data_IF_166873096183
#
_entry.id   IF_166873096183
#
_cell.length_a   1.000
_cell.length_b   1.000
_cell.length_c   1.000
_cell.angle_alpha   90.00
_cell.angle_beta   90.00
_cell.angle_gamma   90.00
#
_symmetry.space_group_name_H-M   'P 1'
#
loop_
_entity.id
_entity.type
_entity.pdbx_description
1 polymer ?
#
# COMPACT_ATOMS: atom_id res chain seq x y z
N UNK A 1 -1.37 54.88 60.09
CA UNK A 1 -1.68 53.51 60.47
C UNK A 1 -2.81 53.15 58.77
N UNK A 2 -2.07 53.89 58.04
CA UNK A 2 -2.52 53.16 56.78
C UNK A 2 -1.33 52.66 55.68
N UNK A 3 -0.75 51.43 55.67
CA UNK A 3 0.13 50.80 54.76
C UNK A 3 0.34 49.67 55.10
N UNK A 4 -0.93 48.73 54.48
CA UNK A 4 -0.90 47.33 54.32
C UNK A 4 -2.24 46.06 53.82
N UNK A 5 -2.49 47.01 52.83
CA UNK A 5 -3.72 45.98 51.77
C UNK A 5 -3.53 46.92 50.16
N UNK A 6 -2.53 46.70 49.73
CA UNK A 6 -2.13 46.67 48.05
C UNK A 6 -1.12 45.50 47.74
N UNK A 7 -1.23 44.35 48.23
CA UNK A 7 -0.07 43.22 47.95
C UNK A 7 -0.84 42.14 47.81
N UNK A 8 -1.94 41.82 47.50
CA UNK A 8 -3.02 40.30 46.97
C UNK A 8 -3.58 40.74 45.82
N UNK A 9 -4.11 41.43 45.28
CA UNK A 9 -4.41 41.76 43.91
C UNK A 9 -3.74 40.84 42.88
N UNK A 10 -2.43 40.66 42.98
CA UNK A 10 -1.56 40.38 41.54
C UNK A 10 -1.61 38.49 41.44
N UNK A 11 -1.65 37.65 41.84
CA UNK A 11 -1.38 36.37 41.97
C UNK A 11 -2.40 35.72 41.01
N UNK A 12 -3.41 36.35 40.30
CA UNK A 12 -4.93 35.33 39.74
C UNK A 12 -4.83 35.49 38.54
N UNK A 13 -4.09 35.70 37.73
CA UNK A 13 -4.64 36.09 36.05
C UNK A 13 -2.81 34.98 35.56
N UNK A 14 -2.40 34.01 35.52
CA UNK A 14 -1.73 33.74 35.33
C UNK A 14 -1.91 32.21 34.97
N UNK A 15 -3.15 31.39 35.43
CA UNK A 15 -3.31 30.48 34.97
C UNK A 15 -4.42 29.37 34.21
N UNK A 16 -4.73 30.30 32.69
CA UNK A 16 -5.69 29.89 31.80
C UNK A 16 -5.44 29.71 30.07
N UNK A 17 -4.36 29.26 30.25
CA UNK A 17 -3.80 28.80 28.96
C UNK A 17 -3.20 27.27 28.48
N UNK A 18 -3.71 26.48 29.21
CA UNK A 18 -3.35 25.08 29.04
C UNK A 18 -4.67 24.21 28.81
N UNK A 19 -5.56 24.62 28.46
CA UNK A 19 -6.99 23.50 28.59
C UNK A 19 -7.07 23.97 26.45
N UNK A 20 -6.77 24.67 25.63
CA UNK A 20 -6.78 24.76 24.74
C UNK A 20 -6.16 23.96 23.66
N UNK A 21 -5.16 23.19 23.84
CA UNK A 21 -4.84 22.37 22.86
C UNK A 21 -5.36 20.94 22.89
N UNK A 22 -5.77 20.61 23.76
CA UNK A 22 -6.38 18.96 24.01
C UNK A 22 -7.54 18.60 23.95
N UNK A 23 -8.09 20.16 22.85
CA UNK A 23 -9.69 20.03 22.78
C UNK A 23 -9.27 19.63 20.82
N UNK A 24 -8.51 20.06 20.50
CA UNK A 24 -8.45 20.29 18.86
C UNK A 24 -8.10 18.52 18.33
N UNK A 25 -6.73 17.82 18.90
CA UNK A 25 -6.56 16.83 18.97
C UNK A 25 -7.67 15.31 18.78
N UNK A 26 -8.09 15.63 19.89
CA UNK A 26 -9.93 14.88 20.09
C UNK A 26 -10.71 15.26 18.93
N UNK A 27 -11.06 16.46 19.03
CA UNK A 27 -11.97 16.43 17.83
C UNK A 27 -11.52 16.10 16.30
N UNK A 28 -10.53 16.35 15.93
CA UNK A 28 -9.46 16.04 14.13
C UNK A 28 -10.06 14.54 14.55
N UNK A 29 -9.50 13.95 15.38
CA UNK A 29 -9.84 12.50 16.42
C UNK A 29 -10.94 11.62 16.22
N UNK A 30 -11.85 12.35 16.46
CA UNK A 30 -13.40 11.99 16.11
C UNK A 30 -14.10 12.15 14.69
N UNK A 31 -14.02 13.40 14.08
CA UNK A 31 -14.07 13.94 12.93
C UNK A 31 -13.51 13.02 11.85
N UNK A 32 -11.94 12.12 11.74
CA UNK A 32 -11.41 11.69 11.21
C UNK A 32 -12.42 10.21 11.39
N UNK A 33 -12.76 10.00 12.15
CA UNK A 33 -13.70 8.36 12.52
C UNK A 33 -15.09 8.14 11.87
N UNK A 34 -15.44 9.99 12.16
CA UNK A 34 -17.47 10.14 11.73
C UNK A 34 -16.84 10.04 9.88
N UNK A 35 -15.74 10.78 9.49
CA UNK A 35 -15.78 10.29 8.37
C UNK A 35 -15.86 8.80 7.25
N UNK A 36 -14.80 8.25 8.23
CA UNK A 36 -14.61 6.49 7.75
C UNK A 36 -15.77 6.01 8.34
N UNK A 37 -16.89 6.33 9.09
CA UNK A 37 -18.29 5.89 8.92
C UNK A 37 -19.31 6.32 7.96
N UNK A 38 -18.74 7.68 7.85
CA UNK A 38 -19.95 8.11 6.45
C UNK A 38 -19.79 7.78 4.77
N UNK A 39 -18.11 7.06 5.14
CA UNK A 39 -17.92 6.52 4.08
C UNK A 39 -18.61 4.95 3.58
N UNK A 40 -18.80 4.57 5.26
CA UNK A 40 -19.57 2.93 5.36
C UNK A 40 -20.80 3.01 5.18
N UNK A 41 -21.25 4.12 5.52
CA UNK A 41 -23.52 4.48 4.91
C UNK A 41 -23.37 4.59 3.79
N UNK A 42 -24.31 3.39 3.54
CA UNK A 42 -24.92 3.04 2.00
C UNK A 42 -23.92 2.28 1.18
N UNK A 43 -22.59 1.70 1.65
CA UNK A 43 -21.71 0.83 1.23
C UNK A 43 -22.04 -0.46 1.05
N UNK A 44 -22.70 -1.57 0.40
CA UNK A 44 -23.07 -2.63 0.05
C UNK A 44 -21.48 -3.35 0.79
N UNK A 45 -22.60 -4.32 1.86
CA UNK A 45 -21.20 -5.67 2.71
C UNK A 45 -20.49 -6.39 0.95
N UNK A 46 -19.43 -6.30 1.28
CA UNK A 46 -18.66 -6.92 0.52
C UNK A 46 -18.17 -8.64 1.21
N UNK A 47 -18.79 -9.53 0.76
CA UNK A 47 -18.58 -10.68 1.74
C UNK A 47 -17.30 -10.98 1.10
N UNK A 48 -15.94 -11.40 1.87
CA UNK A 48 -14.52 -11.62 1.30
C UNK A 48 -14.90 -12.73 0.27
N UNK A 49 -14.94 -12.88 -1.19
CA UNK A 49 -14.82 -13.80 -1.48
C UNK A 49 -13.60 -14.78 -1.24
N UNK A 50 -13.89 -15.46 0.35
CA UNK A 50 -12.62 -16.11 0.49
C UNK A 50 -12.70 -17.10 -0.51
N UNK A 51 -11.29 -17.42 -0.38
CA UNK A 51 -10.60 -18.63 -1.54
C UNK A 51 -12.07 -19.32 -2.15
N UNK A 52 -12.45 -18.53 -3.12
CA UNK A 52 -13.79 -19.73 -3.89
C UNK A 52 -12.89 -21.02 -4.29
N UNK A 53 -14.25 -21.74 -3.53
CA UNK A 53 -14.03 -23.29 -3.32
C UNK A 53 -13.86 -23.59 -5.03
N UNK A 54 -12.51 -24.34 -5.87
CA UNK A 54 -12.17 -23.90 -6.85
C UNK A 54 -11.36 -23.15 -7.51
N UNK A 55 -10.88 -22.06 -6.91
CA UNK A 55 -9.66 -20.97 -7.61
C UNK A 55 -8.94 -21.25 -6.29
N UNK A 56 -7.79 -21.08 -7.74
CA UNK A 56 -6.09 -21.34 -7.16
C UNK A 56 -5.16 -19.71 -7.82
N UNK A 57 -4.77 -19.23 -6.16
CA UNK A 57 -4.40 -17.99 -6.51
C UNK A 57 -5.20 -16.76 -5.86
N UNK A 58 -4.60 -15.68 -5.70
CA UNK A 58 -5.47 -14.34 -4.77
C UNK A 58 -5.48 -12.88 -5.69
N UNK A 59 -6.87 -12.21 -5.21
CA UNK A 59 -7.43 -11.20 -6.64
C UNK A 59 -6.25 -10.07 -5.72
N UNK A 60 -5.89 -10.17 -4.97
CA UNK A 60 -5.73 -9.11 -4.08
C UNK A 60 -4.06 -8.52 -4.23
N UNK A 61 -3.27 -7.57 -4.47
CA UNK A 61 -2.35 -7.34 -4.14
C UNK A 61 -1.40 -7.39 -2.77
N UNK A 62 -2.35 -8.17 -1.84
CA UNK A 62 -1.79 -8.56 -0.73
C UNK A 62 -3.07 -9.53 0.30
N UNK A 63 -2.92 -10.39 0.81
CA UNK A 63 -3.77 -11.20 1.33
C UNK A 63 -4.05 -11.05 2.56
N UNK A 64 -3.22 -10.29 3.21
CA UNK A 64 -3.15 -9.78 4.57
C UNK A 64 -4.20 -8.60 4.69
N UNK A 65 -4.87 -8.08 5.79
CA UNK A 65 -5.61 -6.55 6.14
C UNK A 65 -4.42 -5.91 6.32
N UNK A 66 -3.84 -5.16 6.16
CA UNK A 66 -3.16 -4.28 6.85
C UNK A 66 -3.72 -2.80 6.83
N UNK A 67 -2.95 -2.02 8.18
CA UNK A 67 -3.77 -0.53 8.41
C UNK A 67 -3.46 0.15 7.12
N UNK A 68 -4.10 1.36 7.24
CA UNK A 68 -4.41 2.09 6.09
C UNK A 68 -4.62 2.99 6.05
N UNK A 69 -3.88 3.83 5.06
CA UNK A 69 -4.10 4.99 5.66
C UNK A 69 -4.93 5.80 4.09
N UNK A 70 -6.08 6.75 4.17
CA UNK A 70 -6.37 6.62 2.64
C UNK A 70 -6.21 8.88 2.39
N UNK A 71 -6.03 9.03 1.11
CA UNK A 71 -5.51 10.21 1.03
C UNK A 71 -7.07 10.49 0.15
N UNK A 72 -7.41 11.39 0.45
CA UNK A 72 -8.64 12.01 -0.54
C UNK A 72 -8.42 13.08 -1.20
N UNK A 73 -9.54 13.26 -2.21
CA UNK A 73 -9.36 14.75 -3.69
C UNK A 73 -10.05 15.74 -2.41
N UNK A 74 -10.40 15.65 -2.01
CA UNK A 74 -10.92 16.68 -0.96
C UNK A 74 -10.29 16.85 0.73
N UNK A 75 -9.12 16.28 0.60
CA UNK A 75 -8.35 16.75 1.88
C UNK A 75 -8.42 16.00 3.18
N UNK A 76 -10.06 15.58 3.24
CA UNK A 76 -10.38 15.11 4.28
C UNK A 76 -9.18 14.21 4.82
N UNK A 77 -9.11 14.57 6.67
CA UNK A 77 -8.76 13.30 7.15
C UNK A 77 -9.11 12.23 7.68
N UNK A 78 -8.83 11.15 7.49
CA UNK A 78 -9.61 9.77 7.85
C UNK A 78 -8.65 9.09 8.79
N UNK A 79 -8.93 8.01 9.73
CA UNK A 79 -8.39 7.34 10.57
C UNK A 79 -7.98 6.48 9.70
N UNK A 80 -6.66 6.07 10.12
CA UNK A 80 -6.42 4.31 9.54
C UNK A 80 -7.52 3.48 9.75
N UNK A 81 -7.48 2.76 9.10
CA UNK A 81 -8.32 1.54 8.86
C UNK A 81 -7.87 0.22 7.92
N UNK A 82 -8.36 -0.77 8.30
CA UNK A 82 -7.89 -1.94 7.64
C UNK A 82 -8.02 -1.88 6.01
N UNK A 83 -7.59 -2.19 5.16
CA UNK A 83 -7.31 -1.96 3.72
C UNK A 83 -6.93 -3.59 3.27
N UNK A 84 -7.43 -3.29 2.11
CA UNK A 84 -7.04 -4.71 1.06
C UNK A 84 -7.36 -4.23 -0.19
N UNK A 85 -6.67 -4.29 -1.52
CA UNK A 85 -6.27 -3.78 -2.37
C UNK A 85 -6.86 -4.90 -3.23
N UNK A 86 -8.30 -5.09 -3.89
CA UNK A 86 -8.92 -5.50 -5.26
C UNK A 86 -8.33 -5.91 -6.40
N UNK A 87 -7.07 -6.70 -6.77
CA UNK A 87 -6.55 -5.77 -8.20
C UNK A 87 -7.39 -6.51 -9.01
N UNK A 88 -8.35 -7.39 -9.01
CA UNK A 88 -8.68 -8.30 -9.87
C UNK A 88 -10.07 -7.38 -10.31
N UNK A 89 -10.68 -7.19 -9.47
CA UNK A 89 -11.59 -6.20 -9.32
C UNK A 89 -11.89 -4.88 -9.98
N UNK A 90 -10.31 -4.48 -9.32
CA UNK A 90 -10.26 -2.51 -9.11
C UNK A 90 -10.82 -1.94 -8.58
N UNK A 91 -10.95 -2.64 -6.99
CA UNK A 91 -11.62 -1.64 -5.93
C UNK A 91 -10.50 -1.89 -4.91
N UNK A 92 -10.84 -1.20 -3.63
CA UNK A 92 -10.63 -0.89 -2.14
C UNK A 92 -11.54 -1.46 -1.44
N UNK A 93 -11.53 -2.33 -0.74
CA UNK A 93 -11.94 -2.70 0.12
C UNK A 93 -11.51 -2.05 1.62
N UNK A 94 -12.39 -2.28 2.53
CA UNK A 94 -12.31 -2.00 4.19
C UNK A 94 -12.60 -2.71 4.93
N UNK A 95 -12.28 -3.11 6.58
CA UNK A 95 -12.96 -3.62 7.27
C UNK A 95 -13.07 -2.35 8.64
N UNK A 96 -14.60 -2.25 8.88
CA UNK A 96 -14.56 -1.27 9.64
C UNK A 96 -14.15 -1.88 11.05
N UNK A 97 -14.31 -0.85 12.10
CA UNK A 97 -13.46 -1.79 13.53
C UNK A 97 -14.36 -1.99 14.78
N UNK A 98 -16.00 -1.32 13.94
CA UNK A 98 -17.15 -2.10 14.97
C UNK A 98 -17.52 -2.91 14.11
N UNK A 99 -17.62 -3.45 12.88
CA UNK A 99 -17.93 -4.77 12.08
C UNK A 99 -17.24 -5.80 11.65
N UNK A 100 -16.99 -7.14 11.45
CA UNK A 100 -16.62 -7.92 10.80
C UNK A 100 -16.79 -8.35 9.91
N UNK A 101 -17.16 -7.48 8.89
CA UNK A 101 -17.83 -7.56 7.13
C UNK A 101 -16.88 -6.66 6.84
N UNK A 102 -16.28 -7.37 5.56
CA UNK A 102 -15.68 -5.91 4.95
C UNK A 102 -16.25 -5.16 4.01
N UNK A 103 -16.16 -4.02 3.90
CA UNK A 103 -17.36 -3.21 2.89
C UNK A 103 -16.32 -2.67 1.62
N UNK A 104 -16.98 -2.74 0.40
CA UNK A 104 -16.51 -2.06 -0.32
C UNK A 104 -16.63 -0.56 -0.37
N UNK A 105 -15.29 0.18 -0.48
CA UNK A 105 -15.30 1.48 -0.66
C UNK A 105 -15.34 2.67 -1.88
N UNK A 106 -15.98 3.24 -1.88
CA UNK A 106 -16.18 4.13 -2.75
C UNK A 106 -15.05 5.03 -3.15
N UNK A 107 -14.30 4.55 -3.92
CA UNK A 107 -12.50 4.62 -4.37
C UNK A 107 -12.66 5.75 -5.26
N UNK A 108 -13.77 6.22 -5.77
CA UNK A 108 -13.65 7.45 -6.81
C UNK A 108 -13.11 8.94 -6.74
N UNK A 109 -12.80 9.18 -4.90
CA UNK A 109 -12.00 10.39 -4.31
C UNK A 109 -11.18 9.75 -3.69
N UNK A 110 -10.52 9.10 -4.04
CA UNK A 110 -9.32 8.36 -3.39
C UNK A 110 -8.09 8.57 -4.63
N UNK A 111 -7.41 9.31 -4.18
CA UNK A 111 -6.24 9.65 -4.78
C UNK A 111 -4.72 8.74 -4.53
N UNK A 112 -4.67 8.19 -3.62
CA UNK A 112 -3.79 7.44 -3.20
C UNK A 112 -3.97 6.57 -1.74
N UNK A 113 -3.90 5.84 -1.38
CA UNK A 113 -3.36 4.91 0.03
C UNK A 113 -2.16 4.46 0.26
N UNK A 114 -2.12 4.01 1.78
CA UNK A 114 -0.69 3.34 2.14
C UNK A 114 -0.98 2.43 2.89
N UNK A 115 -0.33 1.40 3.12
CA UNK A 115 -0.32 0.37 3.81
C UNK A 115 0.65 0.35 4.31
N UNK A 116 0.67 -0.29 6.06
CA UNK A 116 1.44 -0.94 6.78
C UNK A 116 2.33 -1.84 6.98
N UNK A 117 2.90 -2.66 6.46
CA UNK A 117 3.53 -3.82 7.00
C UNK A 117 4.30 -3.89 7.59
N UNK A 118 3.75 -5.02 8.87
CA UNK A 118 4.73 -5.08 9.94
C UNK A 118 5.86 -5.69 9.48
N UNK A 119 7.25 -5.52 11.00
CA UNK A 119 8.06 -6.62 10.47
C UNK A 119 7.78 -7.96 10.54
N UNK A 120 8.43 -8.61 9.72
CA UNK A 120 8.50 -9.97 9.62
C UNK A 120 9.64 -10.46 8.84
N UNK A 121 10.24 -11.09 7.62
CA UNK A 121 11.41 -11.13 7.23
C UNK A 121 12.17 -10.02 6.70
N UNK A 122 10.98 -8.99 6.46
CA UNK A 122 11.40 -7.30 6.02
C UNK A 122 11.75 -6.41 7.25
N UNK A 123 12.06 -5.52 7.46
CA UNK A 123 11.64 -4.89 8.47
C UNK A 123 10.35 -4.04 8.22
N UNK A 124 9.77 -3.51 9.53
CA UNK A 124 8.82 -2.69 9.02
C UNK A 124 8.72 -1.52 8.17
N UNK A 125 7.89 -2.03 6.91
CA UNK A 125 8.10 -0.70 6.23
C UNK A 125 6.45 -0.40 5.60
N UNK A 126 6.43 0.83 4.77
CA UNK A 126 5.14 1.49 4.12
C UNK A 126 4.90 1.27 2.86
N UNK A 127 4.05 0.56 1.77
CA UNK A 127 3.73 0.30 0.89
C UNK A 127 3.11 1.47 0.83
N UNK A 128 3.05 2.44 -0.65
CA UNK A 128 2.42 3.90 -1.08
C UNK A 128 1.58 3.21 -2.09
N UNK A 129 0.61 3.37 -2.27
CA UNK A 129 -0.49 3.11 -4.12
C UNK A 129 -1.07 4.66 -4.49
N UNK A 130 -0.62 4.75 -5.89
CA UNK A 130 -1.42 5.82 -5.97
C UNK A 130 -2.60 5.24 -7.34
N UNK A 131 -2.83 6.89 -8.10
CA UNK A 131 -3.78 6.33 -9.32
C UNK A 131 -2.67 6.20 -10.45
N UNK A 132 -2.76 5.37 -11.21
CA UNK A 132 -2.07 5.16 -12.79
C UNK A 132 -2.54 6.29 -13.78
N UNK A 133 -2.51 7.97 -13.80
CA UNK A 133 -3.02 8.71 -14.19
C UNK A 133 -2.32 8.38 -15.73
N UNK A 134 -0.84 8.18 -15.74
CA UNK A 134 -0.01 7.81 -16.67
C UNK A 134 -0.14 6.74 -17.80
N UNK A 135 -1.15 5.77 -17.49
CA UNK A 135 -1.09 4.51 -17.85
C UNK A 135 -1.54 5.07 -19.31
N UNK A 136 -0.68 4.43 -20.59
CA UNK A 136 -1.46 3.94 -21.80
C UNK A 136 -2.66 3.95 -22.18
N UNK A 137 -3.21 3.14 -21.35
CA UNK A 137 -4.26 2.69 -21.54
C UNK A 137 -5.35 3.40 -21.02
N UNK A 138 -6.47 3.64 -21.20
CA UNK A 138 -7.34 4.44 -20.74
C UNK A 138 -8.02 3.53 -19.53
N UNK A 139 -8.62 2.07 -19.28
CA UNK A 139 -9.13 1.33 -18.98
C UNK A 139 -8.17 1.23 -17.18
N UNK A 140 -6.78 1.49 -17.47
CA UNK A 140 -5.81 0.91 -16.49
C UNK A 140 -5.83 2.11 -15.39
N UNK A 141 -6.58 3.63 -15.83
CA UNK A 141 -5.85 5.09 -15.23
C UNK A 141 -6.87 4.85 -13.68
N UNK A 142 -8.04 4.12 -13.66
CA UNK A 142 -8.62 3.67 -12.80
C UNK A 142 -7.87 2.92 -11.70
N UNK A 143 -7.00 2.26 -12.28
CA UNK A 143 -6.31 1.18 -11.13
C UNK A 143 -5.14 1.70 -10.56
N UNK A 144 -4.66 1.10 -9.31
CA UNK A 144 -3.57 1.77 -8.06
C UNK A 144 -2.14 0.84 -8.55
N UNK A 145 -1.63 1.68 -8.65
CA UNK A 145 0.08 1.27 -8.42
C UNK A 145 0.87 1.93 -7.84
N UNK A 146 1.42 0.54 -6.90
CA UNK A 146 2.61 0.55 -6.01
C UNK A 146 3.44 1.46 -6.41
N UNK A 147 3.77 2.89 -5.70
CA UNK A 147 5.46 4.32 -5.72
C UNK A 147 6.25 3.14 -5.27
N UNK A 148 7.49 1.95 -5.87
CA UNK A 148 8.71 1.53 -5.40
C UNK A 148 9.55 3.10 -4.87
N UNK A 149 9.41 3.82 -5.64
CA UNK A 149 10.74 5.39 -5.25
C UNK A 149 9.96 5.99 -6.42
N UNK A 150 10.11 7.35 -5.53
CA UNK A 150 9.63 8.71 -5.76
C UNK A 150 10.91 9.59 -5.84
N UNK A 151 10.83 10.71 -7.08
CA UNK A 151 11.76 11.57 -7.47
C UNK A 151 11.34 12.49 -8.83
N UNK A 152 12.95 12.91 -9.34
CA UNK A 152 12.88 13.28 -10.61
C UNK A 152 12.29 11.88 -11.58
N UNK A 153 12.81 10.73 -10.94
CA UNK A 153 12.56 9.65 -11.39
C UNK A 153 11.65 8.86 -10.73
N UNK A 154 10.11 8.43 -10.80
CA UNK A 154 9.27 7.34 -9.80
C UNK A 154 9.46 6.79 -10.83
N UNK A 155 9.95 5.58 -9.87
CA UNK A 155 9.47 3.92 -10.03
C UNK A 155 8.39 2.89 -10.13
N UNK A 156 7.66 2.66 -10.80
CA UNK A 156 6.04 2.38 -10.57
C UNK A 156 5.47 0.53 -10.59
N UNK A 157 5.12 0.18 -9.82
CA UNK A 157 4.82 -1.73 -10.02
C UNK A 157 3.22 -1.29 -10.30
N UNK A 158 3.08 -1.99 -11.18
CA UNK A 158 1.65 -2.88 -11.60
C UNK A 158 1.34 -4.15 -11.62
N UNK A 159 0.41 -4.28 -10.90
CA UNK A 159 -0.23 -5.73 -10.43
C UNK A 159 -1.45 -5.75 -11.33
N UNK A 160 -1.20 -6.93 -12.20
CA UNK A 160 -2.20 -7.54 -12.99
C UNK A 160 -2.82 -8.74 -12.34
N UNK A 161 -3.95 -8.55 -12.65
CA UNK A 161 -4.42 -10.30 -12.19
C UNK A 161 -5.46 -10.33 -13.41
N UNK A 162 -5.47 -12.06 -13.82
CA UNK A 162 -6.43 -12.45 -14.76
C UNK A 162 -6.83 -13.66 -14.46
N UNK A 163 -8.46 -13.72 -14.39
CA UNK A 163 -9.30 -14.63 -13.95
C UNK A 163 -9.24 -15.43 -15.26
N UNK A 164 -8.22 -17.31 -15.51
CA UNK A 164 -8.24 -18.14 -16.12
C UNK A 164 -9.48 -19.01 -15.88
N UNK A 165 -10.80 -19.23 -16.47
CA UNK A 165 -11.67 -20.51 -15.81
C UNK A 165 -11.09 -22.05 -16.15
N UNK A 166 -12.06 -22.34 -15.25
CA UNK A 166 -11.84 -23.56 -15.26
C UNK A 166 -12.69 -24.31 -16.73
N UNK A 167 -11.69 -25.07 -17.19
CA UNK A 167 -12.48 -25.68 -18.99
C UNK A 167 -12.99 -27.21 -18.53
N UNK A 168 -12.67 -27.60 -17.44
CA UNK A 168 -13.01 -29.42 -16.79
C UNK A 168 -14.49 -29.59 -17.56
N UNK A 169 -14.26 -30.42 -18.45
CA UNK A 169 -15.93 -30.84 -19.35
C UNK A 169 -16.42 -32.14 -18.87
N UNK A 170 -15.82 -33.25 -17.62
CA UNK A 170 -16.10 -34.08 -17.23
C UNK A 170 -14.82 -35.27 -16.82
N UNK A 171 -15.38 -36.35 -16.51
CA UNK A 171 -14.58 -37.33 -15.94
C UNK A 171 -13.33 -38.04 -16.48
N UNK A 172 -13.66 -37.79 -18.17
CA UNK A 172 -12.40 -37.90 -19.16
C UNK A 172 -11.54 -37.12 -20.05
N UNK A 173 -12.11 -35.89 -18.83
CA UNK A 173 -11.74 -34.44 -20.02
C UNK A 173 -10.01 -34.35 -19.17
N UNK A 174 -8.84 -33.78 -19.48
CA UNK A 174 -7.35 -33.73 -19.19
C UNK A 174 -7.82 -31.90 -18.84
N UNK A 175 -9.10 -31.09 -18.93
CA UNK A 175 -9.04 -29.78 -18.94
C UNK A 175 -8.63 -29.47 -17.23
N UNK A 176 -8.37 -28.11 -16.65
CA UNK A 176 -7.97 -27.48 -15.43
C UNK A 176 -9.72 -27.35 -14.77
N UNK A 177 -9.63 -27.97 -13.63
CA UNK A 177 -10.71 -28.12 -12.34
C UNK A 177 -11.08 -27.31 -11.80
N UNK A 178 -9.81 -26.40 -11.77
CA UNK A 178 -9.83 -25.16 -10.70
C UNK A 178 -9.76 -23.86 -11.49
N UNK A 179 -10.82 -23.12 -11.04
CA UNK A 179 -10.36 -21.58 -11.60
C UNK A 179 -9.03 -21.13 -11.58
N UNK A 180 -7.99 -20.31 -12.04
CA UNK A 180 -7.10 -20.07 -11.42
C UNK A 180 -6.75 -18.06 -12.20
N UNK A 181 -6.28 -17.80 -10.64
CA UNK A 181 -6.42 -16.25 -11.27
C UNK A 181 -4.61 -16.33 -11.54
N UNK A 182 -4.31 -15.90 -12.66
CA UNK A 182 -3.17 -15.33 -13.39
C UNK A 182 -2.66 -14.06 -12.60
N UNK A 183 -0.63 -14.17 -12.25
CA UNK A 183 0.09 -13.01 -11.90
C UNK A 183 1.05 -12.82 -12.96
N UNK A 184 0.80 -11.04 -13.18
CA UNK A 184 1.62 -10.04 -13.84
C UNK A 184 1.93 -8.98 -13.32
N UNK A 185 3.33 -9.02 -12.87
CA UNK A 185 3.77 -7.55 -12.69
C UNK A 185 4.80 -7.42 -13.76
N UNK A 186 3.89 -5.94 -13.55
CA UNK A 186 5.32 -4.72 -14.64
C UNK A 186 5.45 -3.63 -14.00
N UNK A 187 6.63 -3.74 -14.35
CA UNK A 187 6.99 -2.43 -14.01
C UNK A 187 7.70 -0.95 -14.68
N UNK A 188 7.15 0.37 -14.66
CA UNK A 188 7.23 1.37 -14.93
C UNK A 188 8.31 2.14 -14.79
N UNK A 189 8.88 3.19 -15.45
CA UNK A 189 9.95 4.31 -15.27
C UNK A 189 9.26 5.66 -15.82
N UNK A 190 8.52 6.39 -14.58
CA UNK A 190 8.09 7.28 -14.89
C UNK A 190 9.14 8.44 -14.98
N UNK A 191 9.43 9.14 -16.27
CA UNK A 191 10.57 10.42 -16.55
C UNK A 191 10.09 11.54 -16.14
N UNK A 192 11.25 12.82 -16.04
CA UNK A 192 10.52 13.94 -15.43
C UNK A 192 9.88 14.48 -16.86
N UNK A 193 10.25 14.20 -18.26
CA UNK A 193 9.37 14.46 -19.08
C UNK A 193 8.14 14.12 -19.21
N UNK A 194 7.67 13.27 -18.22
CA UNK A 194 6.25 12.82 -18.10
C UNK A 194 5.93 11.84 -19.15
N UNK A 195 7.12 11.24 -19.90
CA UNK A 195 7.02 9.84 -20.29
C UNK A 195 7.03 8.72 -19.56
N UNK A 196 6.12 7.65 -19.53
CA UNK A 196 6.11 6.60 -19.03
C UNK A 196 6.79 5.26 -19.43
N UNK A 197 7.58 4.72 -19.54
CA UNK A 197 8.31 3.69 -19.93
C UNK A 197 8.32 2.24 -19.27
N UNK A 198 8.05 1.31 -19.54
CA UNK A 198 7.89 -0.67 -19.22
C UNK A 198 9.84 -0.65 -18.80
N UNK A 199 9.97 -1.34 -18.08
CA UNK A 199 10.99 -1.59 -17.47
C UNK A 199 11.41 -2.81 -16.84
N UNK A 200 12.19 -3.70 -16.93
CA UNK A 200 12.72 -4.70 -15.83
C UNK A 200 13.35 -4.59 -15.14
N UNK A 201 13.01 -4.59 -13.72
CA UNK A 201 14.12 -4.48 -12.53
C UNK A 201 15.64 -4.98 -12.87
N UNK A 202 16.09 -4.73 -13.32
CA UNK A 202 17.84 -4.95 -13.50
C UNK A 202 18.49 -3.58 -13.73
N UNK A 203 20.00 -3.40 -13.56
CA UNK A 203 20.30 -2.28 -13.68
C UNK A 203 20.37 -2.28 -15.30
N UNK A 204 20.70 -2.90 -16.10
CA UNK A 204 21.08 -2.42 -17.41
C UNK A 204 19.67 -2.26 -18.40
N UNK A 205 18.58 -2.23 -17.91
CA UNK A 205 17.54 -1.61 -18.80
C UNK A 205 16.91 -0.69 -17.67
N UNK A 206 17.36 -0.48 -16.63
CA UNK A 206 17.45 1.26 -15.88
C UNK A 206 18.55 1.81 -15.94
N UNK A 207 19.44 1.57 -16.33
CA UNK A 207 20.18 2.60 -17.04
C UNK A 207 20.17 2.77 -18.60
N UNK A 208 19.45 2.06 -18.98
CA UNK A 208 18.80 2.20 -20.66
C UNK A 208 18.21 3.09 -20.98
N UNK A 209 16.90 3.17 -19.47
CA UNK A 209 15.51 3.70 -19.32
C UNK A 209 15.58 5.52 -18.94
N UNK A 210 17.02 5.21 -18.01
CA UNK A 210 17.77 6.64 -17.24
C UNK A 210 19.05 6.81 -17.57
N UNK A 211 19.70 7.27 -18.71
CA UNK A 211 21.12 7.41 -18.70
C UNK A 211 22.23 8.29 -18.19
N UNK A 212 21.19 9.12 -18.09
CA UNK A 212 21.81 10.61 -16.79
C UNK A 212 21.84 9.91 -14.88
N UNK A 213 21.04 8.45 -14.79
CA UNK A 213 21.24 8.26 -13.83
C UNK A 213 22.37 7.20 -13.62
N UNK A 214 23.48 8.06 -12.88
CA UNK A 214 24.38 6.96 -12.63
C UNK A 214 24.11 6.00 -11.97
N UNK A 215 23.45 5.03 -12.01
CA UNK A 215 23.21 3.69 -11.02
C UNK A 215 24.15 2.84 -10.60
N UNK A 216 24.27 2.62 -9.37
CA UNK A 216 25.50 1.72 -8.90
C UNK A 216 24.52 0.10 -8.32
N UNK A 217 24.99 -0.42 -9.28
CA UNK A 217 24.46 -1.94 -9.24
C UNK A 217 24.99 -2.46 -7.04
N UNK A 218 23.64 -2.81 -6.53
CA UNK A 218 23.66 -3.18 -4.95
C UNK A 218 25.14 -4.28 -5.41
N UNK A 219 25.73 -4.41 -4.23
CA UNK A 219 26.84 -5.19 -3.76
C UNK A 219 26.28 -6.27 -4.11
N UNK A 220 26.45 -6.96 -4.42
CA UNK A 220 26.05 -8.88 -4.35
C UNK A 220 26.17 -9.37 -3.63
N UNK A 221 25.38 -10.59 -2.99
CA UNK A 221 25.42 -11.20 -1.84
C UNK A 221 27.25 -11.79 -1.91
N UNK A 222 27.57 -11.51 -0.47
CA UNK A 222 28.83 -12.21 -0.36
C UNK A 222 29.05 -13.79 -0.55
N UNK A 223 29.85 -13.60 -1.72
CA UNK A 223 30.27 -15.07 -2.35
C UNK A 223 30.98 -15.79 -1.17
N UNK A 224 30.07 -16.99 -0.54
CA UNK A 224 30.70 -17.63 0.50
C UNK A 224 31.81 -17.99 0.40
N UNK A 225 32.94 -17.84 1.56
CA UNK A 225 34.75 -17.90 0.75
C UNK A 225 34.46 -19.27 0.80
N UNK A 226 34.95 -19.89 -0.13
CA UNK A 226 35.40 -21.40 -0.64
C UNK A 226 36.79 -21.53 -0.13
N UNK A 227 36.52 -22.22 1.06
CA UNK A 227 37.69 -22.58 1.73
C UNK A 227 38.30 -24.11 1.25
N UNK A 228 39.70 -23.42 0.80
CA UNK A 228 40.69 -24.24 -0.33
C UNK A 228 40.76 -25.49 -0.28
N UNK A 229 40.20 -26.63 -0.89
CA UNK A 229 40.49 -27.85 -0.72
C UNK A 229 42.26 -28.35 -0.12
N UNK A 230 41.79 -28.82 1.16
CA UNK A 230 43.05 -29.58 1.52
C UNK A 230 43.53 -30.54 0.72
N UNK A 231 44.58 -30.37 0.62
CA UNK A 231 45.96 -31.69 -0.64
C UNK A 231 45.78 -32.81 0.29
N UNK A 232 45.21 -34.00 -0.02
CA UNK A 232 45.46 -35.17 0.82
C UNK A 232 46.85 -35.07 0.32
N UNK A 233 48.02 -35.42 1.31
CA UNK A 233 48.62 -35.74 1.51
C UNK A 233 48.80 -37.57 1.43
N UNK A 234 49.45 -37.94 0.18
CA UNK A 234 49.69 -39.55 0.05
C UNK A 234 50.64 -39.70 0.94
N UNK A 235 49.94 -40.68 1.82
CA UNK A 235 51.85 -41.20 2.64
C UNK A 235 51.99 -42.58 1.62
N UNK A 236 53.18 -42.63 1.78
CA UNK A 236 54.02 -44.44 1.47
C UNK A 236 53.92 -44.89 2.42
#
# INVERSE_FOLDING_TARGET
MILRISLALAAALLTTSAWAQQGSISQAGTAAQANVDALVNGAAAVLPRGEAYGTIGTPYADNRWLPGHLHMTTGVPLAPIPLKYDVLNRRLLMMPLNRKDSLLLDDRRVTSFELDVPAGLQPAHQRVFRRFLEAPEPSQRTEYVEVLHAGNYTLLKRFGKKLIKADYQGAYSSGERYDKIDDKVTYYLLRPDKKLEPVKLNLKELQAAAPELKLKGAPGPARPNRKPNGRRASRR
#
